data_IF_502256467689
#
_entry.id   IF_502256467689
#
_cell.length_a   1.000
_cell.length_b   1.000
_cell.length_c   1.000
_cell.angle_alpha   90.00
_cell.angle_beta   90.00
_cell.angle_gamma   90.00
#
_symmetry.space_group_name_H-M   'P 1'
#
loop_
_entity.id
_entity.type
_entity.pdbx_description
1 polymer ?
#
# COMPACT_ATOMS: atom_id res chain seq x y z
N UNK A 1 -7.34 3.34 46.19
CA UNK A 1 -8.51 3.74 45.97
C UNK A 1 -8.31 5.84 45.79
N UNK A 2 -8.90 6.27 44.60
CA UNK A 2 -9.50 7.15 44.37
C UNK A 2 -10.31 7.55 43.01
N UNK A 3 -11.74 6.98 42.78
CA UNK A 3 -12.06 7.34 41.85
C UNK A 3 -12.72 9.01 41.46
N UNK A 4 -12.61 9.32 40.34
CA UNK A 4 -13.23 10.79 39.90
C UNK A 4 -14.03 10.41 38.90
N UNK A 5 -14.79 10.60 38.03
CA UNK A 5 -15.44 10.42 36.94
C UNK A 5 -15.43 11.89 35.97
N UNK A 6 -15.78 11.50 34.75
CA UNK A 6 -16.36 12.34 33.89
C UNK A 6 -16.83 13.50 34.01
N UNK A 7 -16.75 14.73 32.65
CA UNK A 7 -17.44 14.92 31.66
C UNK A 7 -16.22 15.31 30.81
N UNK A 8 -17.62 14.99 29.40
CA UNK A 8 -17.38 15.66 28.32
C UNK A 8 -17.71 16.95 27.64
N UNK A 9 -16.86 17.42 26.85
CA UNK A 9 -17.16 18.24 25.39
C UNK A 9 -16.06 18.98 24.76
N UNK A 10 -16.12 18.83 23.55
CA UNK A 10 -16.01 19.49 22.44
C UNK A 10 -14.69 19.79 22.04
N UNK A 11 -14.11 19.73 20.97
CA UNK A 11 -12.62 19.98 20.28
C UNK A 11 -12.90 20.14 18.74
N UNK A 12 -13.31 20.98 18.20
CA UNK A 12 -13.80 21.28 16.83
C UNK A 12 -12.28 20.74 15.86
N UNK A 13 -12.72 20.46 14.84
CA UNK A 13 -11.25 19.97 13.95
C UNK A 13 -11.28 21.08 13.08
N UNK A 14 -9.76 21.91 13.31
CA UNK A 14 -9.79 23.29 13.19
C UNK A 14 -8.99 23.26 11.86
N UNK A 15 -9.29 23.31 10.70
CA UNK A 15 -8.95 23.30 9.12
C UNK A 15 -7.72 24.51 9.38
N UNK A 16 -6.06 24.53 9.26
CA UNK A 16 -5.56 25.29 9.24
C UNK A 16 -5.45 25.39 7.89
N UNK A 17 -6.02 26.34 6.78
CA UNK A 17 -5.84 26.99 6.10
C UNK A 17 -5.14 28.08 5.92
N UNK A 18 -3.61 28.42 4.95
CA UNK A 18 -2.81 29.22 4.13
C UNK A 18 -1.41 29.12 4.61
N UNK A 19 -0.88 28.41 3.43
CA UNK A 19 0.22 29.00 2.50
C UNK A 19 0.04 28.86 1.42
N UNK A 20 0.09 30.02 0.25
CA UNK A 20 -0.23 30.17 -1.04
C UNK A 20 1.56 30.48 -1.50
N UNK A 21 2.16 29.27 -2.09
CA UNK A 21 3.20 29.87 -3.04
C UNK A 21 2.34 28.94 -4.38
N UNK A 22 2.53 30.05 -5.27
CA UNK A 22 2.39 29.88 -6.64
C UNK A 22 3.48 29.10 -7.70
N UNK A 23 3.49 28.04 -7.46
CA UNK A 23 4.07 27.00 -8.68
C UNK A 23 3.69 25.88 -8.75
N UNK A 24 3.60 25.60 -10.21
CA UNK A 24 3.06 24.52 -10.92
C UNK A 24 3.86 23.14 -10.43
N UNK A 25 3.35 22.59 -8.96
CA UNK A 25 4.19 21.73 -8.63
C UNK A 25 2.84 20.60 -8.41
N UNK A 26 3.05 19.49 -8.96
CA UNK A 26 1.76 18.05 -8.65
C UNK A 26 2.04 18.15 -7.39
N UNK A 27 1.12 18.91 -6.43
CA UNK A 27 1.24 18.41 -4.86
C UNK A 27 0.25 17.44 -4.82
N UNK A 28 0.61 16.30 -5.00
CA UNK A 28 0.41 14.66 -4.35
C UNK A 28 -0.44 14.70 -2.89
N UNK A 29 -1.45 15.57 -2.21
CA UNK A 29 -2.27 15.25 -1.59
C UNK A 29 -2.81 13.85 -1.27
N UNK A 30 -1.95 13.42 0.27
CA UNK A 30 -1.99 12.29 0.54
C UNK A 30 -3.49 12.46 1.29
N UNK A 31 -4.54 11.28 0.94
CA UNK A 31 -5.99 11.70 1.89
C UNK A 31 -5.95 10.17 2.41
N UNK A 32 -5.30 10.17 3.46
CA UNK A 32 -5.69 8.70 4.48
C UNK A 32 -7.01 8.48 4.86
N UNK A 33 -7.52 7.79 4.54
CA UNK A 33 -8.70 7.78 4.88
C UNK A 33 -8.99 6.60 5.94
N UNK A 34 -8.67 7.16 7.24
CA UNK A 34 -8.75 6.56 8.84
C UNK A 34 -10.05 6.68 9.17
N UNK A 35 -10.58 5.44 9.38
CA UNK A 35 -11.79 5.35 9.86
C UNK A 35 -11.66 5.06 11.66
N UNK A 36 -11.90 5.64 12.71
CA UNK A 36 -11.42 5.58 13.71
C UNK A 36 -10.54 4.41 14.06
N UNK A 37 -9.44 4.92 15.06
CA UNK A 37 -8.94 4.01 15.82
C UNK A 37 -9.23 2.70 17.28
N UNK A 38 -10.50 2.95 16.60
CA UNK A 38 -11.13 1.87 17.85
C UNK A 38 -11.55 0.81 17.10
N UNK A 39 -11.87 0.73 15.59
CA UNK A 39 -12.01 -0.52 14.59
C UNK A 39 -10.81 -0.77 13.30
N UNK A 40 -10.33 -1.55 13.58
CA UNK A 40 -9.66 -2.36 12.96
C UNK A 40 -9.92 -2.60 11.48
N UNK A 41 -10.42 -1.02 10.56
CA UNK A 41 -9.82 -0.68 8.93
C UNK A 41 -8.46 -1.06 9.03
N UNK A 42 -7.65 -1.87 8.78
CA UNK A 42 -6.40 -1.36 8.70
C UNK A 42 -6.27 -0.98 7.29
N UNK A 43 -6.08 0.47 6.79
CA UNK A 43 -6.66 0.66 5.45
C UNK A 43 -5.30 0.66 4.79
N UNK A 44 -4.30 0.47 5.15
CA UNK A 44 -2.87 -0.40 5.21
C UNK A 44 -3.11 -1.24 4.07
N UNK A 45 -3.55 -2.29 4.45
CA UNK A 45 -4.11 -3.44 3.62
C UNK A 45 -5.41 -3.74 3.22
N UNK A 46 -6.24 -3.05 3.56
CA UNK A 46 -7.63 -3.31 3.14
C UNK A 46 -8.38 -1.94 2.73
N UNK A 47 -8.39 -1.11 1.69
CA UNK A 47 -9.16 -0.66 1.01
C UNK A 47 -10.60 -0.86 0.55
N UNK A 48 -11.02 -1.76 0.48
CA UNK A 48 -12.34 -2.15 0.03
C UNK A 48 -13.81 -1.21 0.01
N UNK A 49 -13.32 -0.54 1.38
CA UNK A 49 -14.62 0.80 1.86
C UNK A 49 -14.05 1.74 1.22
N UNK A 50 -13.36 1.93 0.73
CA UNK A 50 -12.73 3.49 -0.15
C UNK A 50 -13.09 3.34 -1.75
N UNK A 51 -13.10 2.04 -1.89
CA UNK A 51 -12.89 1.59 -3.08
C UNK A 51 -14.29 1.35 -3.66
N UNK A 52 -15.59 0.43 -2.60
CA UNK A 52 -16.73 0.43 -2.88
C UNK A 52 -17.48 1.88 -2.33
N UNK A 53 -16.57 2.97 -2.01
CA UNK A 53 -17.90 4.34 -1.49
C UNK A 53 -18.40 4.16 -0.02
N UNK A 54 -18.43 2.88 0.59
CA UNK A 54 -19.42 2.35 1.28
C UNK A 54 -19.25 1.55 1.85
N UNK A 55 -19.45 1.39 3.33
CA UNK A 55 -19.07 -0.64 4.30
C UNK A 55 -20.56 -0.93 4.83
N UNK A 56 -20.43 -2.02 4.99
CA UNK A 56 -21.44 -2.64 6.15
C UNK A 56 -21.01 -2.22 7.39
N UNK A 57 -19.42 -2.03 7.95
CA UNK A 57 -19.03 -1.86 9.28
C UNK A 57 -19.75 -0.20 9.88
N UNK A 58 -19.82 0.55 8.86
CA UNK A 58 -20.19 1.98 9.21
C UNK A 58 -21.32 2.55 8.17
N UNK A 59 -22.56 1.78 8.26
CA UNK A 59 -23.65 2.25 7.20
C UNK A 59 -24.06 4.05 6.87
N UNK A 60 -22.95 5.05 8.11
CA UNK A 60 -23.08 5.96 7.59
C UNK A 60 -21.68 6.54 6.98
N UNK A 61 -20.95 5.62 6.40
CA UNK A 61 -19.96 5.92 5.21
C UNK A 61 -20.02 6.01 4.09
N UNK A 62 -19.54 6.98 3.81
CA UNK A 62 -20.23 7.45 2.21
C UNK A 62 -18.68 8.02 1.50
N UNK A 63 -18.10 7.52 0.40
CA UNK A 63 -16.75 8.07 0.05
C UNK A 63 -17.50 8.11 -1.65
N UNK A 64 -17.30 9.06 -2.19
CA UNK A 64 -17.78 9.57 -3.83
C UNK A 64 -16.65 10.27 -4.40
N UNK A 65 -15.61 9.37 -4.71
CA UNK A 65 -14.42 10.32 -5.76
C UNK A 65 -15.15 11.21 -6.53
N UNK A 66 -15.98 10.88 -7.80
CA UNK A 66 -16.60 11.39 -8.34
C UNK A 66 -17.55 12.92 -7.77
N UNK A 67 -17.88 13.09 -6.78
CA UNK A 67 -18.28 14.04 -6.02
C UNK A 67 -17.18 15.48 -5.58
N UNK A 68 -15.86 15.36 -5.89
CA UNK A 68 -14.91 16.12 -5.54
C UNK A 68 -14.82 16.84 -7.03
N UNK A 69 -13.83 18.06 -6.91
CA UNK A 69 -13.64 18.73 -7.90
C UNK A 69 -12.08 18.16 -8.47
N UNK A 70 -11.73 17.23 -7.55
CA UNK A 70 -10.17 16.66 -8.70
C UNK A 70 -10.51 15.20 -8.32
N UNK A 71 -11.54 14.66 -9.36
CA UNK A 71 -12.15 13.31 -9.62
C UNK A 71 -10.94 12.73 -10.34
N UNK A 72 -10.09 13.41 -11.20
CA UNK A 72 -9.29 13.30 -12.72
C UNK A 72 -8.19 12.99 -11.83
N UNK A 73 -7.99 13.21 -10.60
CA UNK A 73 -6.52 13.32 -10.41
C UNK A 73 -5.74 12.30 -9.27
N UNK A 74 -7.22 11.90 -8.88
CA UNK A 74 -6.92 10.78 -7.43
C UNK A 74 -6.69 9.87 -7.96
N UNK A 75 -5.78 8.75 -7.00
CA UNK A 75 -5.21 7.32 -6.85
C UNK A 75 -5.37 7.05 -5.85
N UNK A 76 -5.50 5.75 -5.96
CA UNK A 76 -5.52 4.50 -4.67
C UNK A 76 -4.04 4.03 -4.20
N UNK A 77 -3.88 3.92 -2.86
CA UNK A 77 -2.44 3.34 -2.23
C UNK A 77 -3.20 2.35 -1.69
N UNK A 78 -2.48 1.46 -1.68
CA UNK A 78 -2.22 0.25 -1.11
C UNK A 78 -0.74 -0.81 -0.33
N UNK A 79 -1.21 -1.49 0.75
CA UNK A 79 0.17 -1.97 0.99
C UNK A 79 -0.29 -3.98 1.09
N UNK A 80 0.87 -4.43 0.96
CA UNK A 80 0.46 -6.16 0.82
C UNK A 80 1.81 -6.72 1.46
N UNK A 81 1.38 -7.46 2.43
CA UNK A 81 2.61 -8.05 2.93
C UNK A 81 2.15 -9.62 3.93
N UNK A 82 0.75 -9.87 3.02
CA UNK A 82 0.47 -11.11 3.97
C UNK A 82 0.85 -12.38 3.47
N UNK A 83 1.86 -12.91 3.48
CA UNK A 83 2.81 -14.29 2.96
C UNK A 83 1.71 -15.76 3.27
N UNK A 84 0.88 -15.66 3.65
CA UNK A 84 0.09 -16.37 4.23
C UNK A 84 -1.22 -16.02 3.37
N UNK A 85 -1.84 -15.28 2.45
CA UNK A 85 -2.95 -15.46 2.22
C UNK A 85 -3.58 -17.04 1.52
N UNK A 86 -2.49 -17.48 0.49
CA UNK A 86 -2.75 -18.66 -0.47
C UNK A 86 -1.48 -19.09 -0.95
N UNK A 87 -1.38 -20.31 -0.86
CA UNK A 87 -0.48 -20.77 -2.22
C UNK A 87 -0.61 -21.13 -3.45
N UNK A 88 -2.07 -20.89 -3.85
CA UNK A 88 -2.87 -20.88 -4.82
C UNK A 88 -3.37 -19.50 -5.19
N UNK A 89 -2.56 -19.08 -6.31
CA UNK A 89 -2.66 -17.88 -6.78
C UNK A 89 -3.93 -17.04 -7.49
N UNK A 90 -5.16 -18.41 -8.01
CA UNK A 90 -6.48 -18.01 -8.03
C UNK A 90 -7.14 -17.64 -7.21
N UNK A 91 -7.24 -18.35 -5.44
CA UNK A 91 -7.26 -17.85 -4.60
C UNK A 91 -6.91 -16.89 -3.89
N UNK A 92 -5.62 -16.30 -4.11
CA UNK A 92 -4.53 -15.32 -3.29
C UNK A 92 -5.57 -14.04 -4.22
N UNK A 93 -5.71 -13.95 -5.75
CA UNK A 93 -6.21 -13.04 -6.40
C UNK A 93 -7.97 -12.65 -5.60
N UNK A 94 -8.29 -13.98 -5.56
CA UNK A 94 -10.03 -13.63 -5.36
C UNK A 94 -9.86 -13.05 -4.03
N UNK A 95 -8.90 -12.66 -2.90
CA UNK A 95 -9.04 -12.54 -1.53
C UNK A 95 -8.22 -11.29 -1.80
N UNK A 96 -7.51 -10.99 -2.83
CA UNK A 96 -7.23 -9.11 -2.79
C UNK A 96 -8.24 -8.42 -3.59
N UNK A 97 -8.93 -8.77 -4.45
CA UNK A 97 -10.36 -8.29 -4.85
C UNK A 97 -11.17 -8.11 -3.93
N UNK A 98 -11.09 -8.45 -2.55
CA UNK A 98 -12.39 -8.95 -1.38
C UNK A 98 -11.49 -7.45 -0.91
N UNK A 99 -10.07 -7.22 -0.68
CA UNK A 99 -9.48 -5.92 -0.37
C UNK A 99 -9.54 -4.83 -0.61
N UNK A 100 -10.27 -4.67 -2.32
CA UNK A 100 -10.08 -3.43 -3.19
C UNK A 100 -9.64 -3.01 -4.16
N UNK A 101 -8.44 -4.27 -4.05
CA UNK A 101 -7.22 -4.33 -5.49
C UNK A 101 -8.30 -4.30 -6.77
N UNK A 102 -9.76 -4.40 -6.77
CA UNK A 102 -10.33 -4.70 -7.92
C UNK A 102 -10.89 -3.09 -8.56
N UNK A 103 -9.74 -2.00 -7.97
CA UNK A 103 -10.47 -0.78 -7.93
C UNK A 103 -9.95 0.17 -9.51
N UNK A 104 -9.35 -0.84 -9.99
CA UNK A 104 -8.96 -0.43 -11.94
C UNK A 104 -9.96 -0.91 -12.49
N UNK A 105 -11.05 -1.56 -12.16
CA UNK A 105 -11.73 -2.50 -12.88
C UNK A 105 -13.53 -2.26 -12.00
N UNK A 106 -13.50 -1.88 -11.01
CA UNK A 106 -14.80 -1.29 -10.09
C UNK A 106 -15.29 -0.75 -11.00
N UNK A 107 -17.08 -1.49 -10.97
CA UNK A 107 -18.33 -0.73 -11.73
C UNK A 107 -19.31 -0.14 -10.94
N UNK A 108 -19.32 -0.82 -9.68
CA UNK A 108 -19.93 0.01 -8.76
C UNK A 108 -19.39 0.44 -7.43
N UNK A 109 -19.02 2.00 -7.80
CA UNK A 109 -18.09 2.00 -7.05
C UNK A 109 -16.75 3.49 -6.97
N UNK A 110 -15.49 3.95 -6.26
CA UNK A 110 -14.81 4.75 -7.15
C UNK A 110 -14.02 3.93 -7.71
N UNK A 111 -13.99 3.75 -9.15
CA UNK A 111 -12.99 3.36 -10.11
C UNK A 111 -11.81 4.01 -10.20
N UNK A 112 -10.40 4.26 -9.76
CA UNK A 112 -9.25 4.55 -10.02
C UNK A 112 -7.85 4.04 -10.20
N UNK A 113 -6.99 4.48 -10.60
CA UNK A 113 -5.50 4.04 -10.25
C UNK A 113 -5.03 3.62 -9.19
N UNK A 114 -4.39 2.64 -9.08
CA UNK A 114 -4.12 2.10 -7.96
C UNK A 114 -2.95 1.50 -7.70
N UNK A 115 -1.94 2.13 -6.90
CA UNK A 115 -0.91 1.52 -6.47
C UNK A 115 -0.01 0.90 -5.57
N UNK A 116 0.16 -0.59 -5.31
CA UNK A 116 0.88 -1.26 -4.69
C UNK A 116 2.03 -0.11 -3.89
N UNK A 117 1.93 1.00 -2.91
CA UNK A 117 3.44 1.65 -2.71
C UNK A 117 4.06 0.86 -1.71
N UNK A 118 3.92 -0.55 -1.03
CA UNK A 118 4.44 -1.36 -0.34
C UNK A 118 4.48 -2.74 -0.61
N UNK A 119 5.56 -3.40 -0.85
CA UNK A 119 5.07 -5.03 -0.86
C UNK A 119 6.78 -5.39 -1.12
N UNK A 120 7.12 -6.84 -0.32
CA UNK A 120 8.31 -7.23 -0.51
C UNK A 120 8.75 -8.58 0.20
N UNK A 121 9.60 -9.03 0.33
CA UNK A 121 10.37 -10.39 0.62
C UNK A 121 11.30 -10.05 1.12
N UNK A 122 12.03 -11.05 2.03
CA UNK A 122 13.40 -11.14 1.97
C UNK A 122 14.24 -11.25 0.82
N UNK A 123 14.94 -10.23 0.78
CA UNK A 123 16.11 -10.03 -0.05
C UNK A 123 16.89 -10.60 -0.53
N UNK A 124 17.56 -11.92 0.50
CA UNK A 124 18.79 -12.29 0.71
C UNK A 124 19.16 -13.25 0.10
N UNK A 125 18.34 -13.87 -1.07
CA UNK A 125 18.33 -14.90 -1.50
C UNK A 125 18.31 -16.30 -0.57
N UNK A 126 18.48 -16.26 0.77
CA UNK A 126 18.86 -17.57 1.27
C UNK A 126 17.10 -18.40 1.52
N UNK A 127 16.19 -17.34 1.73
CA UNK A 127 14.59 -17.86 2.36
C UNK A 127 14.18 -18.32 0.54
N UNK A 128 14.91 -18.17 -0.46
CA UNK A 128 14.38 -18.23 -1.87
C UNK A 128 12.57 -17.05 -1.91
N UNK A 129 12.09 -16.18 -0.84
CA UNK A 129 11.33 -15.82 -0.65
C UNK A 129 10.78 -15.40 -2.11
N UNK A 130 11.86 -14.79 -2.95
CA UNK A 130 11.20 -14.29 -4.34
C UNK A 130 10.54 -15.16 -5.68
N UNK A 131 10.85 -16.90 -4.84
CA UNK A 131 9.86 -17.70 -5.39
C UNK A 131 8.80 -18.32 -4.47
N UNK A 132 8.32 -17.69 -3.57
CA UNK A 132 7.30 -17.77 -2.80
C UNK A 132 5.59 -17.97 -3.37
N UNK A 133 4.70 -18.77 -3.10
CA UNK A 133 3.44 -17.94 -3.89
C UNK A 133 3.02 -16.72 -3.74
N UNK A 134 3.33 -16.12 -2.49
CA UNK A 134 2.91 -14.94 -1.96
C UNK A 134 3.57 -13.58 -2.87
N UNK A 135 4.80 -13.99 -3.03
CA UNK A 135 5.68 -13.06 -4.26
C UNK A 135 5.45 -13.46 -5.83
N UNK A 136 5.26 -14.57 -6.47
CA UNK A 136 4.69 -14.59 -7.34
C UNK A 136 3.42 -14.70 -7.95
N UNK A 137 2.23 -15.12 -6.75
CA UNK A 137 0.58 -14.39 -7.34
C UNK A 137 0.71 -13.09 -7.19
N UNK A 138 1.34 -12.16 -6.68
CA UNK A 138 1.01 -10.69 -5.85
C UNK A 138 1.78 -10.25 -7.59
N UNK A 139 2.85 -10.39 -7.75
CA UNK A 139 3.46 -9.64 -8.80
C UNK A 139 3.01 -9.85 -10.22
N UNK A 140 2.46 -11.54 -10.70
CA UNK A 140 1.69 -12.06 -11.43
C UNK A 140 0.23 -10.66 -11.45
N UNK A 141 -0.23 -10.86 -10.79
CA UNK A 141 -1.64 -9.87 -10.39
C UNK A 141 -1.27 -8.75 -10.73
N UNK A 142 -0.52 -7.89 -10.59
CA UNK A 142 0.29 -6.00 -10.69
C UNK A 142 0.51 -6.23 -11.90
N UNK A 143 1.33 -7.28 -12.57
CA UNK A 143 1.10 -7.22 -13.84
C UNK A 143 0.55 -7.35 -15.06
N UNK A 144 -0.72 -8.76 -14.76
CA UNK A 144 -2.17 -8.92 -15.09
C UNK A 144 -3.24 -7.61 -15.40
N UNK A 145 -3.13 -6.84 -14.14
CA UNK A 145 -4.18 -5.73 -14.03
C UNK A 145 -3.38 -4.47 -13.94
N UNK A 146 -2.45 -4.29 -14.54
CA UNK A 146 -1.37 -2.81 -15.09
C UNK A 146 -1.70 -2.44 -13.06
N UNK A 147 -1.34 -2.85 -13.10
CA UNK A 147 -1.36 -1.97 -11.15
C UNK A 147 0.41 -0.90 -11.28
N UNK A 148 0.85 0.34 -10.69
CA UNK A 148 1.74 0.73 -10.59
C UNK A 148 1.94 0.49 -8.81
N UNK A 149 3.51 0.33 -8.69
CA UNK A 149 3.90 -0.26 -7.43
C UNK A 149 5.13 0.04 -7.29
N UNK A 150 5.72 0.11 -5.70
CA UNK A 150 6.94 0.11 -5.07
C UNK A 150 7.14 -0.82 -4.35
N UNK A 151 8.33 -1.25 -4.35
CA UNK A 151 9.08 -2.28 -3.44
C UNK A 151 9.63 -1.98 -2.29
N UNK A 152 9.40 -2.10 -1.35
CA UNK A 152 9.80 -2.34 0.10
C UNK A 152 11.49 -2.71 0.55
N UNK A 153 12.60 -2.12 0.29
CA UNK A 153 12.91 -1.02 0.38
C UNK A 153 14.23 -0.76 0.02
N UNK A 154 14.23 0.59 -0.89
CA UNK A 154 15.49 0.64 -1.27
C UNK A 154 16.59 1.17 -0.14
N UNK A 155 17.30 0.55 0.67
CA UNK A 155 17.76 0.25 1.97
C UNK A 155 18.80 -0.96 2.10
N UNK A 156 19.97 -0.61 3.32
CA UNK A 156 20.55 -1.68 3.21
C UNK A 156 20.42 -2.11 4.48
N UNK A 157 20.32 -0.85 5.59
CA UNK A 157 20.69 -0.94 7.40
C UNK A 157 20.11 0.51 7.49
N UNK A 158 19.78 0.28 9.13
CA UNK A 158 19.38 1.95 9.53
C UNK A 158 19.91 2.25 10.55
N UNK A 159 20.07 2.99 10.75
CA UNK A 159 21.17 4.27 11.61
C UNK A 159 19.97 4.07 13.07
N UNK A 160 18.87 3.82 13.45
CA UNK A 160 18.62 3.27 14.31
C UNK A 160 17.20 2.79 13.91
N UNK A 161 17.04 1.68 14.45
CA UNK A 161 15.42 1.04 14.43
C UNK A 161 14.83 0.44 15.71
N UNK A 162 13.86 0.65 15.72
CA UNK A 162 12.94 0.16 17.22
C UNK A 162 14.11 0.46 18.48
N UNK A 163 14.84 1.12 18.56
CA UNK A 163 15.91 1.38 19.83
C UNK A 163 17.02 0.53 19.59
N UNK A 164 17.47 -0.03 18.13
CA UNK A 164 19.05 -0.83 17.70
C UNK A 164 19.23 0.17 16.67
N UNK A 165 20.70 0.29 17.54
CA UNK A 165 21.93 1.03 16.03
C UNK A 165 22.05 -0.12 15.18
N UNK A 166 22.49 0.75 13.68
CA UNK A 166 22.92 -0.20 12.60
C UNK A 166 22.01 -2.16 12.73
N UNK A 167 20.96 -1.19 12.66
CA UNK A 167 19.84 -2.28 12.23
C UNK A 167 19.65 -2.85 10.72
N UNK A 168 20.09 -3.96 10.80
CA UNK A 168 20.04 -4.81 9.47
C UNK A 168 18.28 -4.33 9.07
N UNK A 169 18.49 -4.48 7.22
CA UNK A 169 17.17 -4.36 6.65
C UNK A 169 17.12 -5.65 5.87
N UNK A 170 16.49 -6.53 6.13
CA UNK A 170 16.66 -7.61 4.94
C UNK A 170 15.80 -7.56 4.16
N UNK A 171 14.24 -7.04 4.22
CA UNK A 171 13.71 -6.69 2.98
C UNK A 171 14.29 -5.61 2.12
N UNK A 172 15.93 -4.97 2.06
CA UNK A 172 16.38 -3.65 1.57
C UNK A 172 16.91 -4.88 0.82
N UNK A 173 16.83 -3.60 -0.90
CA UNK A 173 17.55 -4.06 -1.74
C UNK A 173 18.80 -4.05 -1.57
N UNK A 174 19.28 -2.92 -1.05
CA UNK A 174 20.88 -3.18 -0.79
C UNK A 174 21.68 -4.05 0.56
N UNK A 175 22.68 -4.25 0.37
CA UNK A 175 23.45 -4.88 1.63
C UNK A 175 23.43 -4.06 2.90
N UNK A 176 23.94 -4.67 3.60
CA UNK A 176 23.79 -3.70 4.79
C UNK A 176 25.09 -2.81 4.72
N UNK A 177 25.94 -2.74 3.97
CA UNK A 177 27.06 -1.68 3.76
C UNK A 177 26.48 -0.54 2.35
N UNK A 178 25.32 -0.90 1.70
CA UNK A 178 25.01 0.26 1.16
C UNK A 178 26.02 -0.10 -0.21
N UNK A 179 26.84 -1.35 -0.54
CA UNK A 179 27.96 -1.23 -1.16
C UNK A 179 27.26 -2.36 -2.67
N UNK A 180 26.30 -2.81 -2.13
CA UNK A 180 25.93 -4.01 -3.20
C UNK A 180 24.75 -3.88 -2.95
N UNK A 181 23.72 -5.44 -3.93
CA UNK A 181 22.47 -5.65 -3.64
C UNK A 181 22.45 -6.63 -3.11
N UNK A 182 21.58 -6.64 -2.35
CA UNK A 182 21.37 -7.83 -0.87
C UNK A 182 21.48 -9.54 -1.44
N UNK A 183 20.63 -9.91 -2.71
CA UNK A 183 20.61 -10.57 -3.05
C UNK A 183 20.36 -10.77 -4.70
N UNK A 184 21.08 -11.73 -5.32
CA UNK A 184 21.43 -11.27 -7.02
C UNK A 184 20.05 -12.43 -7.55
N UNK A 185 19.71 -13.54 -6.96
CA UNK A 185 18.61 -13.85 -7.47
C UNK A 185 17.21 -13.13 -7.31
N UNK A 186 17.10 -12.69 -6.06
CA UNK A 186 15.85 -12.01 -6.26
C UNK A 186 16.23 -11.01 -7.02
N UNK A 187 17.36 -9.73 -7.05
CA UNK A 187 16.73 -8.92 -8.17
C UNK A 187 16.62 -9.22 -9.55
N UNK A 188 17.06 -10.24 -9.92
CA UNK A 188 17.18 -10.76 -11.03
C UNK A 188 15.52 -11.22 -11.57
N UNK A 189 14.59 -11.51 -10.22
CA UNK A 189 13.26 -11.51 -10.83
C UNK A 189 12.67 -10.49 -10.18
N UNK A 190 13.28 -9.28 -9.35
CA UNK A 190 12.64 -7.80 -9.56
C UNK A 190 12.87 -7.04 -10.80
N UNK A 191 13.73 -7.34 -11.83
CA UNK A 191 14.49 -7.11 -12.93
C UNK A 191 13.36 -7.42 -13.83
N UNK A 192 12.82 -8.64 -13.25
CA UNK A 192 11.92 -9.83 -14.84
C UNK A 192 10.13 -8.68 -14.39
N UNK A 193 9.98 -8.36 -13.13
CA UNK A 193 9.12 -7.87 -13.08
C UNK A 193 9.01 -6.49 -13.33
N UNK A 194 9.90 -6.18 -13.61
CA UNK A 194 9.58 -4.64 -14.01
C UNK A 194 9.53 -4.75 -15.59
N UNK A 195 9.99 -5.51 -16.30
CA UNK A 195 9.84 -5.55 -17.50
C UNK A 195 8.60 -5.84 -18.08
N UNK A 196 8.03 -6.69 -17.23
CA UNK A 196 6.64 -7.60 -17.64
C UNK A 196 5.83 -6.30 -17.60
N UNK A 197 6.12 -5.25 -16.18
CA UNK A 197 5.00 -4.32 -16.49
C UNK A 197 4.86 -2.95 -16.78
N UNK A 198 6.39 -3.12 -17.47
CA UNK A 198 6.81 -2.13 -18.28
C UNK A 198 5.68 -2.89 -20.17
N UNK A 199 5.71 -4.20 -19.98
CA UNK A 199 5.67 -4.60 -21.40
C UNK A 199 4.12 -4.18 -21.87
N UNK A 200 3.07 -4.74 -20.33
CA UNK A 200 2.16 -5.05 -20.11
C UNK A 200 1.14 -3.37 -20.05
N UNK A 201 2.13 -2.32 -19.76
CA UNK A 201 1.61 -0.82 -20.19
C UNK A 201 1.58 -0.76 -21.33
N UNK A 202 2.16 -1.31 -22.97
CA UNK A 202 2.45 -1.15 -24.04
C UNK A 202 3.45 -0.06 -24.59
N UNK A 203 4.47 -0.09 -23.00
CA UNK A 203 5.29 0.56 -23.45
C UNK A 203 6.56 -0.11 -24.16
#
# INVERSE_FOLDING_TARGET
MANIQQHRSSQRASLISDWSINTSTLLMEHLEIVHDHSRHSHSDFNIEPAVGGSTLLDPGFSFKVASYPWANKFVLEIHEYDEGISDVCFIYETILLSFGFDATTKNDGNRAPLVVTEWGHDESDASGAYKSPYTSCLTQFMVQRELGWMVWVLAGSYYIRTGTQDSDESYGLLDHTWSGYRGTDSLTALKQVIQETYLAYGQ
#
